data_IF_651646841463
#
_entry.id   IF_651646841463
#
_cell.length_a   1.000
_cell.length_b   1.000
_cell.length_c   1.000
_cell.angle_alpha   90.00
_cell.angle_beta   90.00
_cell.angle_gamma   90.00
#
_symmetry.space_group_name_H-M   'P 1'
#
loop_
_entity.id
_entity.type
_entity.pdbx_description
1 polymer ?
#
# COMPACT_ATOMS: atom_id res chain seq x y z
N UNK A 1 27.91 -19.08 -14.55
CA UNK A 1 28.16 -17.63 -14.16
C UNK A 1 26.65 -16.80 -13.59
N UNK A 2 26.95 -17.04 -12.43
CA UNK A 2 25.79 -15.81 -11.76
C UNK A 2 26.23 -14.34 -11.89
N UNK A 3 25.35 -13.95 -13.05
CA UNK A 3 25.49 -12.25 -12.95
C UNK A 3 24.69 -11.67 -11.76
N UNK A 4 25.68 -11.19 -11.02
CA UNK A 4 25.23 -10.30 -10.08
C UNK A 4 24.78 -9.36 -10.06
N UNK A 5 23.39 -9.02 -10.20
CA UNK A 5 22.48 -7.81 -10.25
C UNK A 5 21.91 -7.08 -9.58
N UNK A 6 23.65 -6.51 -9.06
CA UNK A 6 23.45 -5.23 -8.36
C UNK A 6 23.37 -3.49 -8.96
N UNK A 7 22.16 -2.91 -8.52
CA UNK A 7 21.93 -1.98 -8.50
C UNK A 7 22.69 -1.14 -9.24
N UNK A 8 23.32 -0.67 -10.80
CA UNK A 8 24.27 0.37 -10.41
C UNK A 8 23.27 1.94 -10.70
N UNK A 9 23.41 3.27 -10.08
CA UNK A 9 23.10 4.42 -10.52
C UNK A 9 23.73 5.13 -11.79
N UNK A 10 22.69 4.70 -12.90
CA UNK A 10 22.62 5.65 -14.19
C UNK A 10 21.66 6.93 -14.12
N UNK A 11 22.17 8.41 -14.61
CA UNK A 11 21.69 9.39 -15.12
C UNK A 11 21.42 9.79 -16.04
N UNK A 12 20.46 10.06 -16.71
CA UNK A 12 20.14 10.43 -17.50
C UNK A 12 20.61 12.54 -17.34
N UNK A 13 21.09 13.25 -18.35
CA UNK A 13 21.67 14.58 -18.15
C UNK A 13 19.30 14.84 -17.89
N UNK A 14 18.78 15.61 -16.87
CA UNK A 14 17.64 15.93 -17.45
C UNK A 14 16.38 15.28 -16.49
N UNK A 15 16.61 13.83 -16.21
CA UNK A 15 16.09 13.19 -15.04
C UNK A 15 16.59 12.12 -14.25
N UNK A 16 16.15 12.52 -12.69
CA UNK A 16 16.24 11.57 -11.66
C UNK A 16 15.24 10.46 -11.70
N UNK A 17 15.45 9.28 -12.02
CA UNK A 17 14.83 8.16 -11.94
C UNK A 17 15.58 7.01 -11.01
N UNK A 18 15.17 6.96 -9.97
CA UNK A 18 14.79 6.14 -8.79
C UNK A 18 13.92 5.40 -9.22
N UNK A 19 13.02 4.77 -10.49
CA UNK A 19 12.53 3.86 -10.06
C UNK A 19 12.98 2.32 -9.48
N UNK A 20 12.72 1.98 -8.52
CA UNK A 20 12.87 0.59 -7.91
C UNK A 20 11.70 -0.22 -9.01
N UNK A 21 12.20 -0.69 -9.71
CA UNK A 21 11.15 -1.90 -10.78
C UNK A 21 12.20 -3.09 -10.60
N UNK A 22 11.86 -4.08 -9.71
CA UNK A 22 12.98 -4.82 -9.78
C UNK A 22 12.49 -5.51 -11.26
N UNK A 23 13.61 -5.53 -12.51
CA UNK A 23 13.60 -6.98 -13.19
C UNK A 23 14.77 -6.29 -13.90
N UNK A 24 16.43 -7.50 -13.96
CA UNK A 24 17.58 -7.24 -14.54
C UNK A 24 17.46 -6.96 -15.56
N UNK A 25 17.56 -6.03 -16.21
CA UNK A 25 18.06 -4.75 -17.18
C UNK A 25 18.01 -3.93 -17.11
N UNK A 26 19.25 -2.59 -17.65
CA UNK A 26 18.58 -1.09 -17.87
C UNK A 26 17.84 -0.62 -17.88
N UNK A 27 17.29 -0.51 -16.90
CA UNK A 27 15.69 0.86 -17.39
C UNK A 27 16.07 2.26 -17.55
N UNK A 28 15.95 2.26 -18.59
CA UNK A 28 15.74 3.11 -19.63
C UNK A 28 14.91 4.00 -19.29
N UNK A 29 14.59 4.57 -18.71
CA UNK A 29 13.00 5.83 -18.67
C UNK A 29 13.09 7.04 -19.63
N UNK A 30 12.43 6.46 -20.80
CA UNK A 30 12.27 7.53 -21.85
C UNK A 30 11.11 8.67 -21.35
N UNK A 31 11.28 10.03 -21.17
CA UNK A 31 10.07 11.09 -20.76
C UNK A 31 10.85 12.10 -21.24
N UNK A 32 9.62 12.60 -22.51
CA UNK A 32 9.40 14.18 -23.17
C UNK A 32 10.28 15.41 -22.43
N UNK A 33 10.97 16.01 -23.83
CA UNK A 33 11.96 16.65 -24.37
C UNK A 33 12.04 18.03 -23.75
N UNK A 34 11.95 18.15 -22.22
CA UNK A 34 12.53 18.98 -22.09
C UNK A 34 14.06 18.75 -21.08
N UNK A 35 15.29 18.82 -20.80
CA UNK A 35 16.08 18.34 -20.24
C UNK A 35 16.71 19.38 -19.49
N UNK A 36 16.08 19.22 -18.04
CA UNK A 36 16.72 20.70 -17.35
C UNK A 36 18.78 20.26 -16.74
N UNK A 37 19.33 21.22 -16.48
CA UNK A 37 21.06 20.59 -16.19
C UNK A 37 20.79 19.96 -14.58
N UNK A 38 21.67 19.02 -14.72
CA UNK A 38 22.28 18.61 -13.53
C UNK A 38 23.49 19.05 -12.69
N UNK A 39 23.24 19.01 -11.52
CA UNK A 39 24.36 19.33 -11.30
C UNK A 39 24.65 18.08 -9.64
N UNK A 40 25.81 17.65 -10.37
CA UNK A 40 26.29 16.70 -9.34
C UNK A 40 27.56 17.18 -8.50
N UNK A 41 27.75 17.22 -6.95
CA UNK A 41 28.53 16.96 -6.25
C UNK A 41 29.24 16.07 -5.47
N UNK A 42 30.09 15.34 -4.99
CA UNK A 42 30.73 14.35 -3.82
C UNK A 42 31.36 15.18 -2.98
N UNK A 43 30.52 14.59 -1.73
CA UNK A 43 31.19 15.72 -0.41
C UNK A 43 32.50 15.08 0.21
N UNK A 44 32.88 13.59 -0.68
CA UNK A 44 34.55 13.16 0.56
C UNK A 44 35.04 13.23 -0.33
N UNK A 45 35.52 13.67 -1.87
CA UNK A 45 37.10 14.10 -2.48
C UNK A 45 36.70 15.22 -3.33
N UNK A 46 37.36 15.78 -3.90
CA UNK A 46 37.05 17.07 -5.21
C UNK A 46 37.62 16.51 -6.71
N UNK A 47 37.77 14.98 -6.65
CA UNK A 47 37.90 14.32 -7.68
C UNK A 47 36.88 13.56 -8.55
N UNK A 48 36.20 13.91 -9.42
CA UNK A 48 34.99 13.48 -10.76
C UNK A 48 35.47 12.44 -11.41
N UNK A 49 36.50 11.67 -11.01
CA UNK A 49 37.04 10.31 -11.67
C UNK A 49 35.89 9.62 -11.73
N UNK A 50 35.07 9.42 -10.56
CA UNK A 50 34.32 8.33 -10.55
C UNK A 50 32.92 8.49 -11.23
N UNK A 51 32.73 9.52 -12.53
CA UNK A 51 31.53 9.88 -12.94
C UNK A 51 32.01 9.74 -14.41
N UNK A 52 31.54 8.30 -15.11
CA UNK A 52 31.94 7.85 -16.19
C UNK A 52 30.77 8.28 -17.68
N UNK A 53 30.89 8.90 -18.46
CA UNK A 53 29.79 8.91 -19.32
C UNK A 53 30.21 8.00 -20.06
N UNK A 54 28.41 7.77 -20.36
CA UNK A 54 28.40 6.45 -21.38
C UNK A 54 28.01 7.01 -22.69
N UNK A 55 26.94 8.09 -22.90
CA UNK A 55 26.88 8.92 -23.90
C UNK A 55 26.33 10.04 -23.61
N UNK A 56 25.81 10.99 -24.53
CA UNK A 56 25.26 12.53 -24.30
C UNK A 56 24.71 12.69 -23.70
N UNK A 57 23.93 11.41 -22.81
CA UNK A 57 22.97 12.44 -21.52
C UNK A 57 23.02 10.97 -20.61
N UNK A 58 23.51 10.33 -20.61
CA UNK A 58 23.81 9.29 -19.52
C UNK A 58 25.12 9.67 -18.87
N UNK A 59 25.26 9.44 -17.76
CA UNK A 59 26.71 8.98 -16.67
C UNK A 59 26.20 8.05 -15.90
N UNK A 60 27.07 7.13 -15.25
CA UNK A 60 27.68 6.20 -14.70
C UNK A 60 28.03 6.52 -13.40
N UNK A 61 27.32 6.44 -12.09
CA UNK A 61 28.33 6.86 -10.75
C UNK A 61 29.15 5.52 -10.79
N UNK A 62 30.64 5.25 -10.08
CA UNK A 62 30.99 4.74 -10.43
C UNK A 62 32.37 4.33 -8.43
N UNK A 63 32.14 5.98 -8.09
CA UNK A 63 32.78 5.85 -7.38
C UNK A 63 31.94 5.29 -5.85
N UNK A 64 32.91 5.41 -4.72
CA UNK A 64 32.39 5.65 -3.33
C UNK A 64 32.02 6.41 -2.68
N UNK A 65 31.10 6.53 -1.55
CA UNK A 65 30.76 8.13 -1.20
C UNK A 65 29.60 8.54 -0.95
N UNK A 66 28.92 9.69 -0.54
CA UNK A 66 27.96 10.91 -0.46
C UNK A 66 27.84 10.92 -1.61
N UNK A 67 27.26 11.08 -2.82
CA UNK A 67 26.82 12.38 -3.66
C UNK A 67 25.64 12.75 -3.52
N UNK A 68 25.55 14.19 -4.19
CA UNK A 68 24.29 15.15 -4.09
C UNK A 68 23.92 15.40 -5.59
N UNK A 69 22.89 15.13 -5.72
CA UNK A 69 22.52 15.50 -7.12
C UNK A 69 21.28 16.20 -7.23
N UNK A 70 21.45 17.89 -8.03
CA UNK A 70 20.31 18.53 -8.01
C UNK A 70 19.54 18.92 -9.52
N UNK A 71 18.54 18.63 -9.69
CA UNK A 71 18.44 19.29 -11.11
C UNK A 71 17.71 20.39 -11.05
N UNK A 72 17.87 21.29 -12.19
CA UNK A 72 17.77 22.54 -12.68
C UNK A 72 16.00 23.14 -12.02
N UNK A 73 15.36 21.93 -12.22
CA UNK A 73 14.26 22.74 -11.12
C UNK A 73 14.16 22.37 -9.78
N UNK A 74 15.24 22.18 -9.31
CA UNK A 74 15.37 22.23 -7.58
C UNK A 74 14.96 21.06 -7.10
N UNK A 75 14.59 19.57 -7.73
CA UNK A 75 15.17 18.56 -6.70
C UNK A 75 16.09 18.14 -6.27
N UNK A 76 16.26 17.46 -5.37
CA UNK A 76 17.72 17.03 -4.90
C UNK A 76 17.60 15.73 -4.43
N UNK A 77 18.25 14.88 -4.56
CA UNK A 77 18.94 13.45 -3.89
C UNK A 77 20.18 13.57 -3.53
N UNK A 78 20.28 12.98 -2.26
CA UNK A 78 21.57 12.56 -1.27
C UNK A 78 21.47 11.64 -1.39
N UNK A 79 22.73 10.19 -2.15
CA UNK A 79 23.28 9.16 -1.63
C UNK A 79 23.96 8.90 -1.56
N UNK A 80 24.31 7.53 -0.82
CA UNK A 80 25.84 6.46 -0.57
C UNK A 80 25.71 6.12 -1.21
N UNK A 81 27.04 5.65 -2.14
CA UNK A 81 27.69 4.75 -3.14
C UNK A 81 28.39 4.08 -2.48
N UNK A 82 28.79 2.66 -2.46
CA UNK A 82 29.88 1.65 -2.71
C UNK A 82 30.48 1.15 -4.18
N UNK A 83 31.65 1.84 -4.59
CA UNK A 83 31.78 1.39 -6.01
C UNK A 83 30.67 1.45 -6.84
N UNK A 84 29.98 2.16 -7.03
CA UNK A 84 29.12 2.87 -8.17
C UNK A 84 27.29 1.79 -7.71
N UNK A 85 27.29 1.33 -6.44
CA UNK A 85 26.41 0.78 -6.27
C UNK A 85 25.51 1.67 -4.97
N UNK A 86 24.09 1.76 -4.94
CA UNK A 86 23.86 2.07 -3.66
C UNK A 86 23.97 1.40 -2.89
N UNK A 87 24.63 1.79 -1.90
CA UNK A 87 24.98 1.42 -0.32
C UNK A 87 25.05 2.60 0.97
N UNK A 88 23.76 2.24 1.99
CA UNK A 88 23.90 3.31 2.93
C UNK A 88 22.86 4.46 2.45
N UNK A 89 22.63 5.80 3.26
CA UNK A 89 21.54 6.28 3.32
C UNK A 89 21.11 7.03 1.71
N UNK A 90 20.06 6.79 1.57
CA UNK A 90 19.17 7.41 0.19
C UNK A 90 18.35 8.54 1.04
N UNK A 91 18.40 9.04 0.53
CA UNK A 91 17.53 11.04 0.84
C UNK A 91 16.62 12.42 0.03
N UNK A 92 16.06 11.85 -0.38
CA UNK A 92 14.96 12.71 -1.43
C UNK A 92 14.18 13.96 -1.39
N UNK A 93 14.27 14.75 -1.70
CA UNK A 93 13.26 15.85 -1.33
C UNK A 93 12.74 16.94 -2.68
N UNK A 94 11.86 17.35 -2.44
CA UNK A 94 11.00 18.00 -3.21
C UNK A 94 11.45 19.16 -3.80
N UNK A 95 10.85 20.43 -4.66
CA UNK A 95 11.13 20.92 -5.12
C UNK A 95 11.65 22.34 -4.06
N UNK A 96 10.65 22.25 -3.56
CA UNK A 96 10.62 23.13 -2.08
C UNK A 96 11.31 23.17 -1.09
N UNK A 97 12.40 21.93 -1.37
CA UNK A 97 13.32 21.47 -0.34
C UNK A 97 13.37 20.79 0.76
N UNK A 98 11.85 20.48 1.10
CA UNK A 98 11.21 19.60 2.10
C UNK A 98 11.58 18.02 1.44
N UNK A 99 11.66 17.33 2.52
CA UNK A 99 11.84 15.92 2.19
C UNK A 99 10.64 15.05 1.62
N UNK A 100 11.29 13.88 0.40
CA UNK A 100 10.36 13.43 0.03
C UNK A 100 10.09 11.99 0.20
N UNK A 101 11.36 11.25 0.34
CA UNK A 101 11.26 10.33 1.04
C UNK A 101 13.03 9.69 1.51
N UNK A 102 12.56 9.11 2.52
CA UNK A 102 14.47 8.51 3.12
C UNK A 102 14.57 7.08 3.48
N UNK A 103 15.85 6.87 3.50
CA UNK A 103 15.76 5.45 3.63
C UNK A 103 17.10 4.89 3.58
N UNK A 104 17.11 3.57 3.47
CA UNK A 104 18.46 3.30 3.13
C UNK A 104 18.90 1.59 2.07
N UNK A 105 19.93 1.66 1.22
CA UNK A 105 20.20 0.61 0.75
C UNK A 105 21.32 -0.07 1.34
N UNK A 106 21.09 -1.34 0.60
CA UNK A 106 22.54 -2.24 1.48
C UNK A 106 22.39 -3.28 -0.08
N UNK A 107 23.80 -2.86 -0.49
CA UNK A 107 24.45 -3.32 -1.87
C UNK A 107 23.13 -3.42 -2.91
N UNK A 108 22.88 -2.36 -3.39
CA UNK A 108 22.05 -1.84 -4.37
C UNK A 108 19.95 -2.64 -4.03
N UNK A 109 20.07 -3.13 -2.98
CA UNK A 109 18.48 -3.00 -1.99
C UNK A 109 17.88 -2.45 -1.38
N UNK A 110 16.77 -1.83 -1.62
CA UNK A 110 16.11 -1.42 -0.09
C UNK A 110 15.79 -2.11 1.25
N UNK A 111 16.64 -1.30 2.48
CA UNK A 111 16.75 -2.58 3.76
C UNK A 111 16.53 -1.38 4.88
N UNK A 112 15.53 -2.19 5.62
CA UNK A 112 15.23 -0.91 6.84
C UNK A 112 13.90 -0.47 6.64
N UNK A 113 13.81 0.56 7.38
CA UNK A 113 12.68 1.63 7.33
C UNK A 113 12.86 2.61 6.43
N UNK A 114 11.88 2.57 5.50
CA UNK A 114 11.68 3.88 4.38
C UNK A 114 10.64 4.75 4.85
N UNK A 115 10.53 6.03 4.80
CA UNK A 115 9.41 7.10 5.05
C UNK A 115 9.25 8.18 3.98
N UNK A 116 7.95 8.10 3.83
CA UNK A 116 7.80 9.45 2.34
C UNK A 116 7.05 10.34 3.42
N UNK A 117 7.06 11.57 2.70
CA UNK A 117 6.90 12.77 3.71
C UNK A 117 5.61 13.16 2.31
N UNK A 118 5.09 14.02 3.12
CA UNK A 118 3.85 15.07 2.06
C UNK A 118 4.78 16.58 1.66
N UNK A 119 4.40 17.09 0.49
CA UNK A 119 5.20 18.05 0.43
C UNK A 119 5.46 19.09 1.25
N UNK A 120 4.29 19.33 2.25
CA UNK A 120 4.24 19.79 4.04
C UNK A 120 5.19 19.71 4.50
N UNK A 121 5.96 18.15 4.57
CA UNK A 121 6.87 17.54 5.28
C UNK A 121 6.41 16.92 6.44
N UNK A 122 4.89 16.85 6.67
CA UNK A 122 4.39 15.79 7.09
C UNK A 122 4.71 14.35 7.00
N UNK A 123 4.38 13.25 7.50
CA UNK A 123 4.70 11.99 7.72
C UNK A 123 3.53 11.58 6.29
N UNK A 124 3.69 10.42 5.45
CA UNK A 124 2.77 10.12 4.80
C UNK A 124 2.38 8.44 4.98
N UNK A 125 3.96 8.08 4.82
CA UNK A 125 3.88 6.55 4.80
C UNK A 125 5.10 6.21 5.37
N UNK A 126 5.14 5.20 6.04
CA UNK A 126 6.25 4.32 6.23
C UNK A 126 5.68 2.83 6.13
N UNK A 127 7.29 2.39 6.01
CA UNK A 127 7.46 0.71 5.07
C UNK A 127 8.86 0.22 6.12
N UNK A 128 8.83 -1.06 5.86
CA UNK A 128 9.78 -1.99 6.19
C UNK A 128 10.42 -2.44 5.19
N UNK A 129 11.50 -2.36 4.79
CA UNK A 129 11.83 -3.36 3.55
C UNK A 129 12.98 -4.57 3.78
N UNK A 130 12.86 -5.44 3.51
CA UNK A 130 14.51 -6.30 3.86
C UNK A 130 14.70 -6.82 2.10
N UNK A 131 16.01 -6.86 1.42
CA UNK A 131 16.07 -7.16 0.28
C UNK A 131 15.44 -6.35 -0.56
N UNK A 132 15.25 -5.10 -1.14
CA UNK A 132 14.05 -4.68 -1.70
C UNK A 132 12.39 -5.63 -1.57
N UNK A 133 12.06 -6.10 -0.73
CA UNK A 133 10.76 -6.50 -0.42
C UNK A 133 10.37 -6.01 0.42
N UNK A 134 8.98 -5.57 0.76
CA UNK A 134 8.57 -5.28 2.06
C UNK A 134 8.29 -6.18 2.91
N UNK A 135 8.87 -5.58 4.14
CA UNK A 135 8.94 -7.16 4.99
C UNK A 135 8.51 -6.43 6.38
N UNK A 136 8.02 -6.74 7.38
CA UNK A 136 8.05 -5.52 8.36
C UNK A 136 6.63 -4.48 8.64
N UNK A 137 6.59 -3.39 9.31
CA UNK A 137 5.45 -2.71 9.36
C UNK A 137 5.34 -1.94 8.92
N UNK A 138 3.88 -1.83 8.07
CA UNK A 138 3.67 -0.69 7.14
C UNK A 138 2.85 0.12 8.03
N UNK A 139 2.42 1.50 8.05
CA UNK A 139 2.02 2.66 8.51
C UNK A 139 1.80 3.93 7.16
N UNK A 140 0.78 4.49 7.18
CA UNK A 140 0.16 5.29 6.69
C UNK A 140 -0.74 6.53 7.66
N UNK A 141 -0.51 7.68 7.09
CA UNK A 141 -1.22 9.10 7.92
C UNK A 141 -1.98 10.08 6.92
N UNK A 142 -3.06 10.58 7.08
CA UNK A 142 -3.79 11.13 6.23
C UNK A 142 -2.60 12.44 6.00
N UNK A 143 -2.45 12.96 4.87
CA UNK A 143 -2.07 14.02 4.67
C UNK A 143 -1.84 15.74 5.38
N UNK A 144 -3.38 15.99 5.29
CA UNK A 144 -4.13 16.98 5.77
C UNK A 144 -3.72 17.28 7.33
N UNK A 145 -4.04 16.23 8.31
CA UNK A 145 -4.09 16.06 10.24
C UNK A 145 -2.71 15.68 10.70
N UNK A 146 -2.19 14.01 9.74
CA UNK A 146 -0.92 13.71 10.67
C UNK A 146 -1.69 12.94 10.86
N UNK A 147 -2.99 11.78 10.98
CA UNK A 147 -3.47 11.06 12.10
C UNK A 147 -3.25 9.86 11.21
N UNK A 148 -3.16 8.88 11.63
CA UNK A 148 -3.11 7.57 11.55
C UNK A 148 -4.36 7.04 10.56
N UNK A 149 -4.10 6.61 9.16
CA UNK A 149 -4.86 6.17 8.14
C UNK A 149 -5.22 4.19 8.42
N UNK A 150 -3.67 4.24 7.74
CA UNK A 150 -3.33 2.54 8.16
C UNK A 150 -2.24 1.77 8.85
N UNK A 151 -2.68 0.84 9.31
CA UNK A 151 -1.54 0.17 9.67
C UNK A 151 -1.39 -1.54 9.89
N UNK A 152 -0.44 -1.89 9.14
CA UNK A 152 -0.84 -3.35 9.24
C UNK A 152 0.95 -4.15 9.38
N UNK A 153 1.43 -4.89 8.55
CA UNK A 153 2.14 -5.49 8.52
C UNK A 153 2.49 -6.26 7.00
N UNK A 154 3.48 -6.25 6.54
CA UNK A 154 4.15 -7.12 5.04
C UNK A 154 4.79 -8.44 5.72
N UNK A 155 5.07 -10.02 4.90
CA UNK A 155 5.93 -11.02 4.95
C UNK A 155 5.92 -10.87 3.53
N UNK A 156 7.43 -11.14 3.17
CA UNK A 156 7.89 -11.06 1.47
C UNK A 156 7.08 -10.87 0.73
N UNK A 157 6.53 -9.05 1.04
CA UNK A 157 5.86 -8.25 -0.15
C UNK A 157 4.51 -8.53 0.37
N UNK A 158 3.47 -9.65 0.58
CA UNK A 158 2.52 -9.40 0.84
C UNK A 158 2.20 -9.32 2.30
N UNK A 159 0.88 -8.65 2.52
CA UNK A 159 -0.32 -8.39 3.74
C UNK A 159 0.05 -9.61 4.61
N UNK A 160 0.57 -9.64 6.20
CA UNK A 160 -0.05 -10.56 6.72
C UNK A 160 -0.29 -9.78 8.53
N UNK A 161 -1.35 -10.62 9.27
CA UNK A 161 -1.37 -10.47 10.09
C UNK A 161 -2.91 -9.58 10.28
N UNK A 162 -3.03 -8.79 11.57
CA UNK A 162 -3.78 -7.79 11.54
C UNK A 162 -3.65 -6.03 10.73
N UNK A 163 -4.54 -6.05 9.82
CA UNK A 163 -4.47 -4.73 9.18
C UNK A 163 -5.68 -3.80 9.88
N UNK A 164 -5.45 -2.34 9.55
CA UNK A 164 -6.87 -1.36 10.74
C UNK A 164 -6.51 -0.14 9.93
N UNK A 165 -7.49 0.03 9.47
CA UNK A 165 -7.77 1.62 8.49
C UNK A 165 -8.44 2.14 9.27
N UNK A 166 -8.11 4.06 9.55
CA UNK A 166 -8.84 4.69 10.73
C UNK A 166 -9.53 5.71 10.00
N UNK A 167 -10.67 6.24 10.05
CA UNK A 167 -11.07 7.54 10.11
C UNK A 167 -10.15 8.68 10.37
N UNK A 168 -10.05 10.04 9.39
CA UNK A 168 -9.61 10.71 9.39
C UNK A 168 -9.74 11.85 11.18
N UNK A 169 -10.84 10.95 12.10
CA UNK A 169 -11.34 11.84 13.05
C UNK A 169 -10.39 10.67 14.19
N UNK A 170 -9.49 9.66 13.36
CA UNK A 170 -9.03 8.66 14.55
C UNK A 170 -9.62 7.82 15.25
N UNK A 171 -10.81 7.41 14.44
CA UNK A 171 -11.93 5.98 14.84
C UNK A 171 -11.36 5.19 14.07
N UNK A 172 -12.37 4.30 14.34
CA UNK A 172 -11.99 2.90 13.29
C UNK A 172 -12.90 2.75 12.39
N UNK A 173 -12.09 2.26 11.14
CA UNK A 173 -13.08 2.15 9.77
C UNK A 173 -13.12 0.91 9.33
N UNK A 174 -12.13 0.40 9.50
CA UNK A 174 -12.06 -1.14 9.10
C UNK A 174 -10.54 -2.24 9.78
N UNK A 175 -10.76 -3.46 10.29
CA UNK A 175 -10.18 -4.22 11.18
C UNK A 175 -10.40 -5.61 10.32
N UNK A 176 -9.42 -6.32 9.77
CA UNK A 176 -9.76 -7.72 9.71
C UNK A 176 -8.05 -8.34 9.26
N UNK A 177 -7.81 -9.84 9.61
CA UNK A 177 -6.62 -10.28 9.41
C UNK A 177 -6.38 -11.01 7.81
N UNK A 178 -4.71 -10.68 7.23
CA UNK A 178 -4.41 -11.41 6.04
C UNK A 178 -3.28 -12.42 6.45
N UNK A 179 -3.47 -13.16 5.34
CA UNK A 179 -2.33 -14.50 5.28
C UNK A 179 -2.27 -14.62 3.84
N UNK A 180 -1.13 -14.17 3.33
CA UNK A 180 -0.35 -14.41 2.03
C UNK A 180 -1.18 -13.12 1.27
N UNK A 181 -2.01 -12.53 1.77
CA UNK A 181 -2.19 -10.69 0.93
C UNK A 181 -3.57 -11.10 0.56
N UNK A 182 -3.96 -12.36 0.97
CA UNK A 182 -5.44 -12.69 1.46
C UNK A 182 -6.09 -12.58 2.58
N UNK A 183 -7.55 -12.01 2.75
CA UNK A 183 -8.46 -11.99 3.41
C UNK A 183 -8.30 -13.54 4.21
N UNK A 184 -8.53 -13.49 5.56
CA UNK A 184 -8.69 -14.81 6.14
C UNK A 184 -9.53 -14.56 7.87
N UNK A 185 -10.26 -14.86 7.88
CA UNK A 185 -11.12 -14.57 9.33
C UNK A 185 -11.70 -13.67 9.14
N UNK A 186 -12.25 -12.88 10.19
CA UNK A 186 -13.27 -11.60 10.78
C UNK A 186 -12.75 -10.45 10.17
N UNK A 187 -13.68 -10.08 9.15
CA UNK A 187 -13.49 -8.45 8.69
C UNK A 187 -14.52 -7.39 9.48
N UNK A 188 -14.36 -6.62 9.99
CA UNK A 188 -15.54 -5.83 11.01
C UNK A 188 -15.11 -4.31 9.84
N UNK A 189 -16.41 -3.89 9.84
CA UNK A 189 -16.60 -1.65 8.92
C UNK A 189 -17.29 -1.24 10.17
N UNK A 190 -16.81 -0.11 10.27
CA UNK A 190 -17.68 0.53 11.26
C UNK A 190 -18.01 1.90 10.74
N UNK A 191 -19.04 2.74 11.08
CA UNK A 191 -19.35 4.10 10.93
C UNK A 191 -18.35 4.84 11.34
N UNK A 192 -18.22 6.31 10.90
CA UNK A 192 -17.29 7.31 11.11
C UNK A 192 -17.86 7.58 13.03
N UNK A 193 -19.27 7.49 13.58
CA UNK A 193 -19.60 7.57 14.57
C UNK A 193 -19.58 6.08 15.82
N UNK A 194 -18.41 5.29 15.09
CA UNK A 194 -18.14 4.23 15.66
C UNK A 194 -19.23 2.65 15.63
N UNK A 195 -20.43 3.40 15.01
CA UNK A 195 -21.50 2.58 14.86
C UNK A 195 -20.52 0.75 13.95
N UNK A 196 -21.18 -0.26 14.53
CA UNK A 196 -21.04 -1.51 13.10
C UNK A 196 -21.65 -1.10 12.18
N UNK A 197 -21.34 -1.56 10.97
CA UNK A 197 -21.55 -1.12 9.43
C UNK A 197 -21.53 -2.71 9.05
N UNK A 198 -20.47 -3.60 9.35
CA UNK A 198 -20.38 -5.22 8.48
C UNK A 198 -19.36 -5.60 9.62
N UNK A 199 -19.67 -7.10 9.69
CA UNK A 199 -19.23 -8.08 10.39
C UNK A 199 -19.17 -9.05 9.41
N UNK A 200 -17.69 -9.49 8.77
CA UNK A 200 -17.99 -10.73 7.63
C UNK A 200 -16.84 -11.57 7.72
N UNK A 201 -16.90 -12.85 7.54
CA UNK A 201 -15.66 -13.97 7.93
C UNK A 201 -15.69 -14.26 6.10
N UNK A 202 -13.99 -14.22 6.01
CA UNK A 202 -13.42 -14.58 4.92
C UNK A 202 -12.23 -16.03 5.20
N UNK A 203 -12.23 -16.68 3.99
CA UNK A 203 -11.27 -17.57 4.01
C UNK A 203 -10.62 -17.28 2.33
N UNK A 204 -9.47 -17.12 2.68
CA UNK A 204 -8.97 -16.66 1.15
C UNK A 204 -9.55 -15.99 0.45
N UNK A 205 -9.84 -14.74 0.80
CA UNK A 205 -10.94 -13.77 -0.17
C UNK A 205 -12.63 -14.19 -0.40
N UNK A 206 -12.82 -15.26 -0.01
CA UNK A 206 -14.09 -15.66 -0.18
C UNK A 206 -14.74 -16.05 0.98
N UNK A 207 -15.60 -15.17 0.89
CA UNK A 207 -16.58 -15.15 2.35
C UNK A 207 -17.28 -16.79 2.78
N UNK A 208 -16.96 -17.27 3.43
CA UNK A 208 -17.31 -18.03 4.46
C UNK A 208 -17.72 -18.27 6.04
N UNK A 209 -18.59 -18.57 6.37
CA UNK A 209 -19.12 -18.80 7.66
C UNK A 209 -20.07 -17.66 7.37
N UNK A 210 -20.15 -16.74 8.58
CA UNK A 210 -20.88 -15.18 9.52
C UNK A 210 -20.17 -14.40 8.34
N UNK A 211 -22.07 -13.78 7.96
CA UNK A 211 -21.87 -12.36 7.68
C UNK A 211 -22.54 -11.35 7.96
N UNK A 212 -22.79 -10.18 8.87
CA UNK A 212 -23.84 -9.53 9.43
C UNK A 212 -23.76 -7.76 8.93
N UNK A 213 -24.51 -7.50 7.97
CA UNK A 213 -24.58 -5.91 7.94
C UNK A 213 -25.95 -4.94 8.68
N UNK A 214 -25.36 -4.17 9.67
CA UNK A 214 -26.32 -3.29 10.28
C UNK A 214 -26.39 -2.01 9.84
N UNK A 215 -27.96 -1.31 10.11
CA UNK A 215 -28.47 -0.13 9.86
C UNK A 215 -27.27 0.96 11.02
N UNK A 216 -27.59 1.97 10.79
CA UNK A 216 -26.82 3.55 11.37
C UNK A 216 -27.51 2.55 12.46
N UNK A 217 -28.34 2.75 12.87
CA UNK A 217 -28.92 2.30 14.37
C UNK A 217 -28.24 1.42 15.03
N UNK A 218 -27.49 0.17 14.52
CA UNK A 218 -27.22 -0.95 15.44
C UNK A 218 -28.14 -2.11 14.87
N UNK A 219 -29.18 -2.28 14.64
CA UNK A 219 -30.17 -2.67 14.37
C UNK A 219 -29.25 -3.99 13.04
N UNK A 220 -29.63 -5.25 12.96
CA UNK A 220 -29.17 -5.87 11.80
C UNK A 220 -30.27 -5.75 10.82
N UNK A 221 -29.64 -5.37 9.83
CA UNK A 221 -29.91 -5.30 8.05
C UNK A 221 -30.07 -6.56 7.52
N UNK A 222 -29.10 -7.35 7.59
CA UNK A 222 -28.96 -8.08 6.81
C UNK A 222 -27.61 -9.90 7.47
N UNK A 223 -28.29 -10.63 7.29
CA UNK A 223 -27.31 -11.74 8.12
C UNK A 223 -27.20 -13.08 7.25
N UNK A 224 -26.20 -13.38 6.89
CA UNK A 224 -25.80 -14.62 6.31
C UNK A 224 -25.01 -15.77 6.72
N UNK A 225 -25.28 -17.27 6.72
CA UNK A 225 -24.13 -17.94 6.86
C UNK A 225 -23.89 -18.81 5.72
N UNK A 226 -22.25 -18.65 4.99
CA UNK A 226 -21.83 -18.71 3.77
C UNK A 226 -21.51 -20.21 3.76
N UNK A 227 -21.22 -20.78 3.19
CA UNK A 227 -19.96 -21.99 2.87
C UNK A 227 -19.72 -22.10 1.50
N UNK A 228 -19.02 -21.64 1.29
CA UNK A 228 -18.13 -21.11 -0.43
C UNK A 228 -19.23 -20.54 -0.77
N UNK A 229 -20.35 -21.00 -2.10
CA UNK A 229 -20.82 -20.22 -3.03
C UNK A 229 -22.45 -20.22 -2.22
N UNK A 230 -22.28 -21.43 -1.44
CA UNK A 230 -23.74 -21.48 -0.56
C UNK A 230 -24.22 -20.98 0.70
N UNK A 231 -25.49 -20.73 0.68
CA UNK A 231 -25.49 -20.33 1.95
C UNK A 231 -27.35 -19.89 2.24
N UNK A 232 -27.47 -19.59 3.54
CA UNK A 232 -28.76 -19.13 4.04
C UNK A 232 -28.88 -17.61 4.50
N UNK A 233 -29.55 -16.95 3.98
CA UNK A 233 -29.99 -15.38 4.51
C UNK A 233 -30.67 -14.96 4.54
N UNK A 234 -31.16 -13.98 5.68
CA UNK A 234 -31.94 -13.06 6.28
C UNK A 234 -31.82 -11.54 6.15
N UNK A 235 -33.06 -11.31 6.33
CA UNK A 235 -33.13 -9.69 6.27
C UNK A 235 -34.23 -9.04 6.80
N UNK A 236 -33.63 -7.76 7.36
CA UNK A 236 -34.44 -6.92 8.66
C UNK A 236 -34.89 -5.88 7.93
N UNK A 237 -36.06 -5.57 8.61
CA UNK A 237 -36.78 -4.37 8.33
C UNK A 237 -36.17 -3.18 9.19
N UNK A 238 -36.10 -1.80 9.47
CA UNK A 238 -35.32 -0.57 10.13
C UNK A 238 -36.36 -0.75 11.16
N UNK A 239 -37.01 -1.46 11.71
CA UNK A 239 -37.69 -2.12 13.10
C UNK A 239 -36.78 -2.87 13.93
N UNK A 240 -36.51 -3.75 12.81
CA UNK A 240 -35.90 -4.93 13.24
C UNK A 240 -36.82 -6.62 13.63
N UNK A 241 -37.76 -5.81 12.37
CA UNK A 241 -38.03 -7.26 12.11
C UNK A 241 -38.51 -7.65 10.84
N UNK A 242 -38.42 -9.26 11.23
CA UNK A 242 -38.03 -10.18 9.84
C UNK A 242 -38.32 -9.76 8.73
N UNK A 243 -37.84 -9.44 7.37
CA UNK A 243 -38.33 -9.64 6.25
C UNK A 243 -38.12 -10.25 5.07
N UNK A 244 -37.28 -10.81 5.40
CA UNK A 244 -37.20 -12.50 4.04
C UNK A 244 -36.46 -13.27 5.17
N UNK A 245 -36.31 -14.22 4.20
CA UNK A 245 -35.05 -15.55 4.59
C UNK A 245 -35.04 -16.84 3.45
N UNK A 246 -33.70 -17.25 3.14
CA UNK A 246 -34.42 -18.16 2.27
C UNK A 246 -32.81 -18.36 2.27
N UNK A 247 -32.26 -19.47 1.01
CA UNK A 247 -30.91 -19.75 0.76
C UNK A 247 -30.82 -19.66 -0.64
N UNK A 248 -28.96 -19.55 -1.10
CA UNK A 248 -28.65 -18.81 -2.04
C UNK A 248 -27.49 -19.62 -2.91
N UNK A 249 -27.47 -19.62 -4.16
CA UNK A 249 -26.14 -20.69 -4.73
C UNK A 249 -25.13 -19.46 -5.88
N UNK A 250 -24.32 -18.86 -5.53
CA UNK A 250 -24.34 -17.82 -5.56
C UNK A 250 -24.81 -16.84 -5.86
N UNK A 251 -24.86 -16.35 -6.37
CA UNK A 251 -25.69 -14.76 -6.60
C UNK A 251 -27.08 -14.67 -7.15
N UNK A 252 -27.58 -16.40 -7.02
CA UNK A 252 -28.97 -16.79 -7.08
C UNK A 252 -29.66 -17.23 -5.76
N UNK A 253 -30.90 -17.36 -5.66
CA UNK A 253 -32.11 -17.24 -4.50
C UNK A 253 -32.00 -18.72 -5.11
N UNK A 254 -32.39 -19.65 -4.11
CA UNK A 254 -32.81 -20.74 -4.63
C UNK A 254 -33.76 -21.60 -3.09
N UNK A 255 -34.35 -22.80 -3.83
CA UNK A 255 -35.33 -23.59 -2.90
C UNK A 255 -36.63 -22.20 -2.57
N UNK A 256 -37.00 -22.45 -1.03
CA UNK A 256 -38.27 -21.80 -0.56
C UNK A 256 -37.82 -20.40 0.15
N UNK A 257 -37.74 -19.35 -0.33
CA UNK A 257 -38.00 -18.31 0.20
C UNK A 257 -39.36 -18.18 0.78
N UNK A 258 -38.95 -17.12 2.17
CA UNK A 258 -40.24 -16.40 2.68
C UNK A 258 -39.84 -15.24 2.86
N UNK A 259 -41.29 -14.28 2.57
CA UNK A 259 -41.06 -13.01 3.06
C UNK A 259 -42.18 -12.49 3.64
N UNK A 260 -41.86 -11.48 4.80
CA UNK A 260 -42.75 -10.99 5.54
C UNK A 260 -43.39 -9.78 5.68
N UNK A 261 -44.38 -9.67 5.92
CA UNK A 261 -44.55 -8.11 5.60
C UNK A 261 -44.54 -7.37 7.13
N UNK A 262 -44.82 -6.21 7.13
CA UNK A 262 -44.48 -5.36 8.57
C UNK A 262 -45.20 -6.41 10.17
N UNK A 263 -46.26 -7.09 9.51
CA UNK A 263 -47.34 -7.66 10.47
C UNK A 263 -46.66 -8.62 10.73
N UNK A 264 -45.59 -8.84 10.22
CA UNK A 264 -45.41 -10.83 10.37
C UNK A 264 -45.74 -11.67 9.35
N UNK A 265 -47.15 -11.88 8.80
CA UNK A 265 -47.56 -12.48 7.72
C UNK A 265 -46.53 -12.84 6.48
N UNK A 266 -46.31 -14.39 6.49
CA UNK A 266 -45.34 -14.74 5.93
C UNK A 266 -45.83 -14.79 4.01
N UNK A 267 -45.32 -15.27 3.30
CA UNK A 267 -45.57 -15.37 1.53
C UNK A 267 -44.11 -15.96 1.48
N UNK A 268 -44.60 -17.34 0.77
CA UNK A 268 -43.31 -17.93 0.35
C UNK A 268 -43.08 -18.02 -1.09
N UNK A 269 -42.54 -18.32 -2.02
CA UNK A 269 -41.79 -18.76 -2.99
C UNK A 269 -40.70 -19.06 -3.45
N UNK A 270 -40.64 -19.91 -4.25
CA UNK A 270 -39.78 -20.99 -4.53
C UNK A 270 -39.17 -20.41 -6.23
N UNK A 271 -37.95 -20.31 -6.03
CA UNK A 271 -36.77 -20.60 -6.92
C UNK A 271 -35.83 -21.74 -7.77
#
# INVERSE_FOLDING_TARGET
MKRNNSKKIFFIAGMMMLSAVAYGKDVFANYGTNFGKIRLSKLSSSSMDDVKRIDSNTYELTGSGEYRIMEEGGRRLVVNLSNGILNGKYDEFYTNGNRFTIGNYRNGKKEGEWTVYTENGKVWKKYQYKDDQLNGRYSSYYGKTGSQETVGNYENGKMTGTWTEYYENGSKKSQGNYSNGQKNGLFSEWNTNGGKKSEINYVNDEINGKMNVYYESGRPLYEANMNGETGTVRGYYTDGSLGFEGSIKGRRRTGTWTYYDKSGNPRKVNY
#
